data_IF_026521854087
#
_entry.id   IF_026521854087
#
_cell.length_a   1.000
_cell.length_b   1.000
_cell.length_c   1.000
_cell.angle_alpha   90.00
_cell.angle_beta   90.00
_cell.angle_gamma   90.00
#
_symmetry.space_group_name_H-M   'P 1'
#
loop_
_entity.id
_entity.type
_entity.pdbx_description
1 polymer ?
#
# COMPACT_ATOMS: atom_id res chain seq x y z
N UNK A 1 28.86 29.37 -66.72
CA UNK A 1 27.37 28.66 -65.88
C UNK A 1 27.88 28.36 -64.53
N UNK A 2 27.76 29.48 -63.76
CA UNK A 2 27.67 28.78 -62.34
C UNK A 2 26.98 28.93 -61.50
N UNK A 3 26.18 27.80 -60.95
CA UNK A 3 24.67 27.41 -60.27
C UNK A 3 25.04 27.83 -58.87
N UNK A 4 25.02 29.06 -58.56
CA UNK A 4 24.93 29.48 -57.13
C UNK A 4 23.63 28.54 -56.21
N UNK A 5 23.82 27.62 -55.31
CA UNK A 5 22.73 26.79 -54.50
C UNK A 5 22.54 27.99 -53.52
N UNK A 6 21.88 28.70 -53.09
CA UNK A 6 21.04 29.28 -51.84
C UNK A 6 20.64 28.43 -50.93
N UNK A 7 21.87 27.60 -49.90
CA UNK A 7 21.33 27.19 -48.72
C UNK A 7 20.64 27.71 -47.75
N UNK A 8 19.05 28.15 -48.18
CA UNK A 8 18.09 28.73 -46.90
C UNK A 8 18.14 27.83 -45.37
N UNK A 9 19.37 28.60 -44.85
CA UNK A 9 19.05 27.85 -42.85
C UNK A 9 17.73 28.48 -42.59
N UNK A 10 16.81 27.43 -42.58
CA UNK A 10 15.77 27.57 -41.26
C UNK A 10 16.06 28.05 -40.08
N UNK A 11 16.04 29.51 -39.26
CA UNK A 11 16.39 29.88 -38.09
C UNK A 11 14.93 29.59 -37.37
N UNK A 12 14.79 28.73 -37.12
CA UNK A 12 13.38 29.06 -35.87
C UNK A 12 13.69 29.86 -34.85
N UNK A 13 12.87 31.01 -35.10
CA UNK A 13 12.97 31.97 -33.71
C UNK A 13 13.25 31.61 -32.45
N UNK A 14 13.98 32.21 -31.76
CA UNK A 14 14.33 32.11 -30.05
C UNK A 14 12.72 32.14 -29.90
N UNK A 15 11.86 32.83 -30.28
CA UNK A 15 10.73 32.88 -29.49
C UNK A 15 9.81 31.57 -29.75
N UNK A 16 9.73 30.79 -30.94
CA UNK A 16 9.67 29.35 -31.63
C UNK A 16 9.77 28.51 -30.24
N UNK A 17 11.09 28.53 -29.89
CA UNK A 17 11.50 27.50 -28.94
C UNK A 17 11.15 28.21 -27.46
N UNK A 18 10.90 28.99 -27.50
CA UNK A 18 10.64 29.44 -25.89
C UNK A 18 8.95 29.18 -25.80
N UNK A 19 8.16 29.75 -26.79
CA UNK A 19 6.66 29.03 -27.08
C UNK A 19 6.91 27.59 -26.96
N UNK A 20 7.47 26.90 -27.58
CA UNK A 20 8.03 24.93 -27.68
C UNK A 20 7.79 24.65 -25.94
N UNK A 21 9.00 25.42 -25.59
CA UNK A 21 9.12 24.93 -24.02
C UNK A 21 7.91 25.01 -23.13
N UNK A 22 7.65 26.77 -23.38
CA UNK A 22 6.52 27.05 -22.46
C UNK A 22 4.95 26.10 -22.55
N UNK A 23 4.90 25.70 -23.89
CA UNK A 23 4.02 24.70 -24.15
C UNK A 23 4.41 23.19 -23.72
N UNK A 24 5.16 22.64 -23.65
CA UNK A 24 6.02 21.31 -22.72
C UNK A 24 6.15 21.96 -21.16
N UNK A 25 6.27 22.92 -20.57
CA UNK A 25 5.62 22.99 -19.21
C UNK A 25 4.43 22.93 -18.74
N UNK A 26 3.31 23.90 -19.52
CA UNK A 26 2.04 23.35 -19.54
C UNK A 26 1.18 22.31 -19.45
N UNK A 27 2.12 21.33 -20.25
CA UNK A 27 1.52 19.90 -20.15
C UNK A 27 1.72 19.01 -19.00
N UNK A 28 2.47 19.44 -17.92
CA UNK A 28 2.56 18.99 -16.61
C UNK A 28 0.82 18.57 -15.89
N UNK A 29 0.09 18.36 -16.63
CA UNK A 29 -1.09 18.21 -15.69
C UNK A 29 -0.46 17.29 -14.91
N UNK A 30 -0.80 17.91 -13.16
CA UNK A 30 -0.07 16.81 -11.84
C UNK A 30 -1.10 15.42 -12.15
N UNK A 31 -0.45 14.61 -12.55
CA UNK A 31 -0.61 12.71 -12.84
C UNK A 31 -1.33 12.18 -11.33
N UNK A 32 -2.33 12.83 -10.50
CA UNK A 32 -2.65 12.37 -9.80
C UNK A 32 -2.82 10.73 -9.92
N UNK A 33 -1.91 10.03 -9.24
CA UNK A 33 -2.27 8.71 -9.47
C UNK A 33 -2.86 8.37 -8.05
N UNK A 34 -3.92 6.89 -8.53
CA UNK A 34 -4.69 6.45 -7.91
C UNK A 34 -4.09 5.91 -6.75
N UNK A 35 -3.83 6.40 -5.28
CA UNK A 35 -3.04 6.06 -4.27
C UNK A 35 -4.31 5.40 -3.43
N UNK A 36 -4.22 4.12 -3.24
CA UNK A 36 -5.11 3.10 -2.53
C UNK A 36 -4.95 4.30 -0.79
N UNK A 37 -6.25 4.31 -0.80
CA UNK A 37 -6.75 5.48 0.83
C UNK A 37 -7.76 4.35 1.54
N UNK A 38 -7.35 4.78 2.96
CA UNK A 38 -8.09 3.89 3.70
C UNK A 38 -9.42 5.02 4.41
N UNK A 39 -9.89 4.19 5.52
CA UNK A 39 -10.78 5.26 5.98
C UNK A 39 -11.10 4.82 7.33
N UNK A 40 -10.48 6.15 8.30
CA UNK A 40 -11.38 6.08 10.05
C UNK A 40 -12.46 6.63 10.26
N UNK A 41 -13.44 5.85 10.68
CA UNK A 41 -15.02 5.85 10.95
C UNK A 41 -14.70 5.42 12.39
N UNK A 42 -15.64 6.01 13.14
CA UNK A 42 -16.67 5.48 14.86
C UNK A 42 -17.46 6.61 15.00
N UNK A 43 -17.72 6.11 16.56
CA UNK A 43 -18.77 6.69 17.14
C UNK A 43 -18.49 7.41 18.45
N UNK A 44 -18.51 8.35 18.77
CA UNK A 44 -18.06 9.18 20.24
C UNK A 44 -19.81 9.23 21.05
N UNK A 45 -19.28 9.19 22.04
CA UNK A 45 -19.99 8.72 23.04
C UNK A 45 -19.69 9.48 24.83
N UNK A 46 -20.66 9.56 25.43
CA UNK A 46 -19.93 9.89 26.86
C UNK A 46 -19.95 8.98 28.03
N UNK A 47 -19.98 8.94 28.95
CA UNK A 47 -19.72 8.24 29.87
C UNK A 47 -20.84 7.42 30.37
N UNK A 48 -21.79 7.72 30.31
CA UNK A 48 -23.47 7.57 30.16
C UNK A 48 -23.75 6.29 29.08
N UNK A 49 -23.26 6.60 28.07
CA UNK A 49 -23.46 5.89 26.59
C UNK A 49 -24.14 6.86 25.91
N UNK A 50 -24.52 8.17 26.02
CA UNK A 50 -25.18 9.47 25.12
C UNK A 50 -24.53 9.46 24.07
N UNK A 51 -24.83 9.59 23.01
CA UNK A 51 -24.01 10.35 21.70
C UNK A 51 -23.41 11.89 22.06
N UNK A 52 -22.29 12.09 21.26
CA UNK A 52 -21.93 13.44 21.37
C UNK A 52 -22.32 14.13 19.98
N UNK A 53 -22.56 15.18 19.44
CA UNK A 53 -22.71 15.58 18.12
C UNK A 53 -21.78 16.97 18.47
N UNK A 54 -21.48 17.31 17.28
CA UNK A 54 -20.54 18.63 16.71
C UNK A 54 -19.22 18.29 17.74
N UNK A 55 -18.53 16.94 17.66
CA UNK A 55 -16.97 17.12 18.61
C UNK A 55 -16.58 16.62 17.47
N UNK A 56 -15.26 17.81 17.86
CA UNK A 56 -14.12 17.92 16.35
C UNK A 56 -13.45 16.39 16.79
N UNK A 57 -13.21 15.63 15.57
CA UNK A 57 -12.31 14.78 15.39
C UNK A 57 -10.53 15.03 14.67
N UNK A 58 -10.02 14.86 15.48
CA UNK A 58 -8.51 14.97 14.24
C UNK A 58 -7.87 14.17 14.30
N UNK A 59 -7.64 13.47 12.80
CA UNK A 59 -6.68 12.89 12.34
C UNK A 59 -4.78 13.03 12.12
N UNK A 60 -4.54 12.43 12.81
CA UNK A 60 -2.83 12.79 12.52
C UNK A 60 -1.97 11.78 12.07
N UNK A 61 -1.42 11.83 11.37
CA UNK A 61 -0.32 10.90 10.73
C UNK A 61 0.98 11.34 11.47
N UNK A 62 1.92 10.77 12.43
CA UNK A 62 3.01 11.51 13.36
C UNK A 62 4.45 11.22 12.33
N UNK A 63 4.56 10.56 11.44
CA UNK A 63 5.60 10.33 10.33
C UNK A 63 5.65 11.36 9.14
N UNK A 64 4.67 11.82 9.11
CA UNK A 64 3.79 12.68 7.89
C UNK A 64 3.88 13.96 7.91
N UNK A 65 3.33 14.44 9.36
CA UNK A 65 1.73 15.45 10.01
C UNK A 65 1.23 15.71 9.13
N UNK A 66 0.92 14.79 8.38
CA UNK A 66 -0.95 15.36 7.74
C UNK A 66 -1.91 14.52 8.59
N UNK A 67 -2.75 16.25 8.36
CA UNK A 67 -3.52 16.30 9.40
C UNK A 67 -4.82 16.28 8.81
N UNK A 68 -6.03 15.83 8.91
CA UNK A 68 -7.38 15.94 8.58
C UNK A 68 -8.14 15.67 10.00
N UNK A 69 -9.72 16.86 9.58
CA UNK A 69 -10.35 17.45 10.36
C UNK A 69 -11.87 16.12 9.89
N UNK A 70 -12.77 15.84 11.19
CA UNK A 70 -14.39 15.73 10.74
C UNK A 70 -14.98 16.29 12.26
N UNK A 71 -16.20 16.68 12.05
CA UNK A 71 -17.05 16.63 12.87
C UNK A 71 -17.87 15.62 12.82
N UNK A 72 -18.30 14.87 14.49
CA UNK A 72 -19.31 13.84 14.96
C UNK A 72 -20.65 14.98 14.08
N UNK A 73 -21.73 14.07 13.56
CA UNK A 73 -23.40 14.41 13.18
C UNK A 73 -23.74 13.82 14.58
N UNK A 74 -25.64 14.52 14.57
CA UNK A 74 -26.16 14.29 15.26
C UNK A 74 -26.34 12.44 15.98
N UNK A 75 -25.88 11.45 15.43
CA UNK A 75 -25.80 10.40 15.42
C UNK A 75 -24.37 10.08 16.38
N UNK A 76 -23.75 11.04 16.52
CA UNK A 76 -22.21 11.00 17.26
C UNK A 76 -21.05 9.98 16.40
N UNK A 77 -21.73 9.56 15.01
CA UNK A 77 -20.48 9.41 13.89
C UNK A 77 -19.38 10.47 13.43
N UNK A 78 -18.49 9.61 13.18
CA UNK A 78 -17.55 10.43 12.28
C UNK A 78 -17.20 9.43 11.21
N UNK A 79 -16.17 10.58 9.94
CA UNK A 79 -16.01 9.43 8.93
C UNK A 79 -14.63 10.28 8.37
N UNK A 80 -13.35 9.91 8.37
CA UNK A 80 -12.36 10.56 7.99
C UNK A 80 -11.76 9.26 6.59
N UNK A 81 -12.34 10.34 5.25
CA UNK A 81 -12.01 9.44 4.24
C UNK A 81 -10.65 9.91 3.36
N UNK A 82 -10.16 9.43 2.55
CA UNK A 82 -8.85 9.75 1.85
C UNK A 82 -7.82 9.95 2.70
N UNK A 83 -7.48 8.53 3.77
CA UNK A 83 -6.38 8.62 4.48
C UNK A 83 -5.55 7.20 3.85
N UNK A 84 -4.25 7.98 3.52
CA UNK A 84 -2.58 7.15 3.55
C UNK A 84 -2.94 5.72 4.22
N UNK A 85 -2.09 4.80 4.04
CA UNK A 85 -1.84 3.94 4.67
C UNK A 85 -0.89 4.45 5.66
N UNK A 86 -0.78 4.28 6.27
CA UNK A 86 0.14 4.38 8.06
C UNK A 86 -0.24 4.26 9.34
N UNK A 87 0.38 4.37 10.06
CA UNK A 87 -0.32 4.84 11.53
C UNK A 87 -0.75 6.19 12.05
N UNK A 88 -1.65 6.37 12.39
CA UNK A 88 -2.89 7.19 13.05
C UNK A 88 -2.54 7.62 14.05
N UNK A 89 -2.57 9.03 14.74
CA UNK A 89 -3.35 9.29 15.99
C UNK A 89 -4.74 9.91 16.06
N UNK A 90 -5.40 9.05 16.54
CA UNK A 90 -6.94 9.98 16.51
C UNK A 90 -7.28 10.94 17.85
N UNK A 91 -7.70 11.96 17.96
CA UNK A 91 -8.32 13.00 18.95
C UNK A 91 -9.72 13.37 18.56
N UNK A 92 -10.04 13.82 19.68
CA UNK A 92 -11.40 13.88 19.97
C UNK A 92 -11.48 14.77 21.00
N UNK A 93 -11.75 15.97 20.33
CA UNK A 93 -12.27 17.18 21.41
C UNK A 93 -13.86 17.46 21.52
N UNK A 94 -14.47 17.82 22.42
CA UNK A 94 -15.78 18.22 22.30
C UNK A 94 -15.77 19.73 23.60
N UNK A 95 -17.02 20.74 23.65
CA UNK A 95 -17.24 21.45 24.74
C UNK A 95 -17.39 20.69 25.78
N UNK A 96 -16.75 21.08 26.93
CA UNK A 96 -17.36 20.35 28.12
C UNK A 96 -16.79 18.95 28.43
N UNK A 97 -16.04 18.47 27.37
CA UNK A 97 -15.41 17.46 27.67
C UNK A 97 -14.31 17.34 27.77
N UNK A 98 -13.38 16.23 28.32
CA UNK A 98 -11.83 15.94 28.27
C UNK A 98 -11.38 15.57 27.16
N UNK A 99 -10.35 15.78 26.27
CA UNK A 99 -9.34 15.37 25.27
C UNK A 99 -9.40 14.15 25.29
N UNK A 100 -9.91 13.35 24.46
CA UNK A 100 -9.70 11.73 24.23
C UNK A 100 -8.14 11.69 23.28
N UNK A 101 -7.66 10.78 23.38
CA UNK A 101 -6.80 10.37 22.19
C UNK A 101 -6.11 8.88 21.95
N UNK A 102 -6.26 8.20 20.87
CA UNK A 102 -6.08 7.13 20.56
C UNK A 102 -5.22 6.92 19.74
N UNK A 103 -3.62 6.80 20.21
CA UNK A 103 -2.65 6.85 19.91
C UNK A 103 -2.50 5.22 18.47
N UNK A 104 -1.50 5.52 17.64
CA UNK A 104 -1.42 4.00 17.00
C UNK A 104 -2.15 3.52 16.14
N UNK A 105 -2.99 3.95 16.04
CA UNK A 105 -3.89 3.26 14.91
C UNK A 105 -2.98 2.75 13.21
N UNK A 106 -3.37 1.71 13.06
CA UNK A 106 -2.80 1.04 12.02
C UNK A 106 -4.15 1.17 10.66
N UNK A 107 -3.67 1.71 9.84
CA UNK A 107 -4.38 2.01 8.55
C UNK A 107 -3.64 1.51 7.54
N UNK A 108 -4.36 0.02 6.93
CA UNK A 108 -3.63 -0.39 5.36
C UNK A 108 -4.74 0.19 4.34
N UNK A 109 -4.00 -0.25 3.52
CA UNK A 109 -4.59 0.01 1.77
C UNK A 109 -6.44 -0.22 1.96
N UNK A 110 -6.80 0.48 1.84
CA UNK A 110 -8.60 -0.16 1.22
C UNK A 110 -9.20 -0.40 2.63
N UNK A 111 -8.74 -0.08 4.12
CA UNK A 111 -9.02 -0.47 5.15
C UNK A 111 -10.20 0.05 5.81
N UNK A 112 -11.11 -0.36 6.70
CA UNK A 112 -12.12 0.89 6.99
C UNK A 112 -11.75 0.40 8.51
N UNK A 113 -11.18 1.42 9.10
CA UNK A 113 -10.49 0.86 10.55
C UNK A 113 -11.57 1.88 11.58
N UNK A 114 -12.68 0.95 12.26
CA UNK A 114 -13.40 1.79 13.25
C UNK A 114 -12.43 1.82 14.61
N UNK A 115 -13.04 3.33 14.98
CA UNK A 115 -12.40 3.71 16.13
C UNK A 115 -13.73 4.46 16.59
N UNK A 116 -13.92 3.94 17.92
CA UNK A 116 -15.12 4.54 19.18
C UNK A 116 -14.67 5.52 20.19
N UNK A 117 -14.95 5.86 20.75
CA UNK A 117 -14.74 7.37 21.62
C UNK A 117 -15.78 6.92 22.73
N UNK A 118 -15.41 7.02 23.95
CA UNK A 118 -16.07 7.03 25.24
C UNK A 118 -15.41 8.35 26.24
N UNK A 119 -16.05 9.30 25.70
CA UNK A 119 -15.52 10.48 26.32
C UNK A 119 -16.33 11.05 27.62
N UNK A 120 -15.19 11.64 28.62
CA UNK A 120 -15.97 12.28 29.64
C UNK A 120 -16.03 13.25 30.04
N UNK A 121 -16.64 13.77 30.89
CA UNK A 121 -17.04 15.20 31.43
C UNK A 121 -15.98 15.77 32.13
N UNK A 122 -15.30 16.89 31.57
CA UNK A 122 -14.61 17.50 32.28
C UNK A 122 -13.88 18.91 31.47
N UNK A 123 -12.53 19.29 31.88
CA UNK A 123 -11.66 20.31 31.32
C UNK A 123 -11.22 19.97 30.15
N UNK A 124 -11.31 20.72 29.18
CA UNK A 124 -10.31 20.68 27.61
C UNK A 124 -8.98 20.53 27.87
N UNK A 125 -8.29 20.90 28.70
CA UNK A 125 -7.29 21.14 29.39
C UNK A 125 -6.69 19.41 29.56
N UNK A 126 -7.56 18.81 30.22
CA UNK A 126 -7.29 17.40 30.77
C UNK A 126 -7.35 16.12 29.27
N UNK A 127 -5.93 15.17 29.19
CA UNK A 127 -6.26 14.48 27.78
C UNK A 127 -6.03 12.95 28.53
N UNK A 128 -7.00 12.47 27.96
CA UNK A 128 -7.38 11.19 28.26
C UNK A 128 -6.95 10.18 27.23
N UNK A 129 -6.04 8.89 27.70
CA UNK A 129 -5.01 8.31 26.38
C UNK A 129 -6.38 6.75 26.30
N UNK A 130 -6.68 6.51 25.33
CA UNK A 130 -7.74 5.17 25.33
C UNK A 130 -6.68 4.52 23.91
N UNK A 131 -5.95 3.52 24.96
CA UNK A 131 -5.28 2.48 24.17
C UNK A 131 -6.22 1.49 23.18
N UNK A 132 -5.88 1.48 22.25
CA UNK A 132 -6.60 0.71 20.90
C UNK A 132 -6.40 -0.17 21.69
N UNK A 133 -7.81 -1.43 21.55
CA UNK A 133 -7.40 -2.48 22.11
C UNK A 133 -6.87 -3.38 20.89
N UNK A 134 -5.48 -3.75 21.08
CA UNK A 134 -4.51 -4.37 20.35
C UNK A 134 -5.30 -5.80 20.04
N UNK A 135 -5.82 -6.05 19.39
CA UNK A 135 -6.14 -7.28 18.92
C UNK A 135 -6.71 -7.09 17.08
N UNK A 136 -5.67 -8.06 16.21
CA UNK A 136 -6.33 -8.14 14.89
C UNK A 136 -8.22 -7.77 15.33
N UNK A 137 -7.54 -6.18 14.32
CA UNK A 137 -9.29 -5.81 13.88
C UNK A 137 -10.10 -6.59 13.12
N UNK A 138 -11.20 -7.38 13.64
CA UNK A 138 -11.68 -8.10 12.39
C UNK A 138 -12.24 -7.45 12.07
N UNK A 139 -12.16 -7.24 10.81
CA UNK A 139 -12.99 -6.36 9.77
C UNK A 139 -14.14 -6.86 9.98
N UNK A 140 -14.89 -6.29 10.79
CA UNK A 140 -17.04 -6.48 10.63
C UNK A 140 -17.99 -5.49 9.73
N UNK A 141 -16.62 -5.10 8.89
CA UNK A 141 -17.51 -3.80 7.80
C UNK A 141 -17.38 -4.26 6.43
N UNK A 142 -17.07 -5.21 5.91
CA UNK A 142 -16.40 -5.51 4.80
C UNK A 142 -16.40 -7.49 4.91
N UNK A 143 -17.00 -7.75 3.46
CA UNK A 143 -17.33 -8.93 3.77
C UNK A 143 -16.09 -9.70 2.80
N UNK A 144 -14.99 -9.19 2.78
CA UNK A 144 -13.35 -8.99 2.37
C UNK A 144 -13.02 -10.21 2.92
N UNK A 145 -12.33 -11.31 2.04
CA UNK A 145 -11.78 -12.47 2.66
C UNK A 145 -10.08 -12.07 1.73
N UNK A 146 -9.14 -11.98 2.83
CA UNK A 146 -7.95 -11.36 2.53
C UNK A 146 -7.06 -11.23 3.78
N UNK A 147 -5.55 -11.13 3.64
CA UNK A 147 -4.82 -10.45 4.36
C UNK A 147 -3.50 -9.90 4.20
N UNK A 148 -3.33 -9.11 5.14
CA UNK A 148 -2.08 -8.04 4.84
C UNK A 148 -0.92 -8.64 5.11
N UNK A 149 0.40 -8.21 4.46
CA UNK A 149 1.43 -8.94 4.90
C UNK A 149 1.95 -7.42 5.24
N UNK A 150 2.50 -7.21 6.07
CA UNK A 150 3.40 -6.24 7.01
C UNK A 150 4.47 -5.71 6.58
N UNK A 151 5.39 -4.85 6.52
CA UNK A 151 6.80 -4.25 6.63
C UNK A 151 7.38 -5.52 7.37
N UNK A 152 7.15 -5.78 8.74
CA UNK A 152 7.52 -6.64 9.82
C UNK A 152 8.10 -7.77 9.13
N UNK A 153 6.80 -8.28 8.24
CA UNK A 153 6.60 -9.81 8.21
C UNK A 153 7.73 -9.71 6.58
N UNK A 154 7.71 -8.68 5.84
CA UNK A 154 8.25 -8.60 4.22
C UNK A 154 9.94 -9.00 4.63
N UNK A 155 10.72 -8.22 5.88
CA UNK A 155 11.77 -8.18 6.35
C UNK A 155 12.25 -9.01 7.06
N UNK A 156 11.33 -9.51 7.74
CA UNK A 156 12.37 -10.74 9.01
C UNK A 156 11.88 -11.99 8.29
N UNK A 157 11.07 -12.32 7.54
CA UNK A 157 11.10 -13.61 6.94
C UNK A 157 12.17 -13.85 5.69
N UNK A 158 13.02 -15.00 6.05
CA UNK A 158 13.70 -15.46 5.10
C UNK A 158 12.91 -16.08 3.55
N UNK A 159 13.28 -14.80 2.79
CA UNK A 159 12.75 -15.19 1.36
C UNK A 159 14.07 -15.67 -0.03
N UNK A 160 13.75 -16.55 -0.71
CA UNK A 160 14.63 -16.87 -1.55
C UNK A 160 14.46 -16.02 -2.34
N UNK A 161 15.77 -15.30 -3.20
CA UNK A 161 15.52 -14.16 -3.64
C UNK A 161 15.12 -13.02 -3.79
N UNK A 162 14.73 -12.75 -2.49
CA UNK A 162 14.09 -11.45 -2.20
C UNK A 162 12.55 -11.31 -2.45
N UNK A 163 11.75 -12.26 -2.87
CA UNK A 163 10.66 -12.29 -3.87
C UNK A 163 9.45 -12.35 -2.93
N UNK A 164 8.90 -10.74 -2.69
CA UNK A 164 7.49 -10.90 -1.74
C UNK A 164 6.49 -12.13 -2.22
N UNK A 165 6.51 -12.56 -3.73
CA UNK A 165 5.48 -13.89 -4.34
C UNK A 165 5.45 -15.10 -3.14
N UNK A 166 6.66 -15.09 -2.54
CA UNK A 166 6.44 -16.44 -1.67
C UNK A 166 5.87 -16.08 -0.86
N UNK A 167 5.36 -14.73 -0.17
CA UNK A 167 5.14 -14.75 1.13
C UNK A 167 3.20 -15.05 0.60
N UNK A 168 2.99 -14.80 -0.56
CA UNK A 168 1.51 -15.40 -0.71
C UNK A 168 1.15 -16.72 -0.67
N UNK A 169 2.42 -17.66 -0.42
CA UNK A 169 1.61 -19.19 -0.11
C UNK A 169 1.41 -19.02 1.19
N UNK A 170 1.61 -18.33 1.84
CA UNK A 170 1.16 -18.11 3.36
C UNK A 170 0.06 -17.64 4.00
N UNK A 171 -1.07 -17.40 2.91
CA UNK A 171 -2.53 -17.09 2.42
C UNK A 171 -2.79 -18.50 2.63
N UNK A 172 -4.26 -18.90 3.36
CA UNK A 172 -5.36 -19.44 2.83
C UNK A 172 -5.49 -19.67 1.09
N UNK A 173 -5.66 -20.57 0.54
CA UNK A 173 -6.16 -21.35 -0.56
C UNK A 173 -5.28 -20.83 -1.50
N UNK A 174 -4.01 -20.22 -1.11
CA UNK A 174 -2.80 -19.87 -2.28
C UNK A 174 -1.72 -21.31 -2.08
N UNK A 175 -1.90 -21.38 -3.45
CA UNK A 175 -0.70 -22.99 -3.54
C UNK A 175 0.20 -22.20 -4.85
N UNK A 176 1.47 -22.63 -4.86
CA UNK A 176 2.78 -22.49 -5.24
C UNK A 176 2.48 -23.94 -6.60
N UNK A 177 3.06 -22.96 -7.49
CA UNK A 177 2.75 -24.62 -8.90
C UNK A 177 3.85 -24.32 -9.22
N UNK A 178 5.35 -23.32 -9.05
CA UNK A 178 6.22 -23.96 -9.28
C UNK A 178 7.60 -23.52 -8.61
N UNK A 179 8.51 -24.19 -8.20
CA UNK A 179 9.41 -23.78 -7.28
C UNK A 179 10.64 -22.57 -7.71
N UNK A 180 10.93 -23.52 -9.10
CA UNK A 180 11.81 -22.66 -9.60
C UNK A 180 11.37 -21.00 -10.62
N UNK A 181 9.96 -20.51 -11.01
CA UNK A 181 9.88 -19.58 -11.41
C UNK A 181 9.43 -18.59 -10.17
N UNK A 182 9.85 -18.50 -8.80
CA UNK A 182 9.85 -18.58 -7.91
C UNK A 182 11.19 -17.77 -7.57
N UNK A 183 12.17 -17.91 -8.74
CA UNK A 183 13.50 -16.89 -8.63
C UNK A 183 13.42 -16.11 -9.69
N UNK A 184 13.02 -15.84 -10.27
CA UNK A 184 12.89 -15.55 -11.70
C UNK A 184 12.26 -13.77 -11.76
N UNK A 185 11.47 -13.41 -10.16
CA UNK A 185 10.96 -12.54 -9.61
C UNK A 185 10.15 -11.77 -10.41
N UNK A 186 10.00 -12.18 -11.95
CA UNK A 186 8.88 -11.78 -12.31
C UNK A 186 7.69 -12.24 -13.04
N UNK A 187 7.88 -13.31 -12.76
CA UNK A 187 6.80 -14.43 -13.07
C UNK A 187 5.35 -14.40 -11.86
N UNK A 188 4.33 -14.13 -11.89
CA UNK A 188 2.81 -13.69 -11.40
C UNK A 188 1.56 -15.18 -11.50
N UNK A 189 2.22 -16.20 -12.86
CA UNK A 189 1.41 -17.41 -12.27
C UNK A 189 1.84 -18.43 -11.96
N UNK A 190 2.92 -18.69 -10.90
CA UNK A 190 3.29 -19.71 -10.33
C UNK A 190 2.68 -19.46 -9.35
N UNK A 191 1.62 -18.62 -8.78
CA UNK A 191 0.59 -18.81 -7.53
C UNK A 191 -0.83 -18.95 -8.19
N UNK A 192 -1.63 -19.97 -7.68
CA UNK A 192 -2.39 -20.59 -7.85
C UNK A 192 -4.02 -20.00 -6.59
N UNK A 193 -5.39 -19.31 -6.90
CA UNK A 193 -5.96 -18.59 -5.25
C UNK A 193 -6.82 -19.48 -5.66
N UNK A 194 -7.14 -19.93 -5.17
CA UNK A 194 -8.66 -20.85 -4.73
C UNK A 194 -8.84 -21.62 -5.80
N UNK A 195 -7.95 -22.23 -6.25
CA UNK A 195 -8.48 -23.21 -7.69
C UNK A 195 -8.51 -22.17 -8.66
N UNK A 196 -7.74 -21.16 -9.15
CA UNK A 196 -7.82 -20.28 -10.42
C UNK A 196 -6.50 -20.59 -10.68
N UNK A 197 -6.37 -20.36 -12.00
CA UNK A 197 -5.26 -20.26 -12.45
C UNK A 197 -4.18 -19.17 -12.33
N UNK A 198 -2.91 -18.51 -12.01
CA UNK A 198 -2.04 -17.78 -11.38
C UNK A 198 -2.54 -16.51 -12.55
N UNK A 199 -2.56 -16.51 -13.35
CA UNK A 199 -2.83 -15.56 -14.63
C UNK A 199 -3.74 -15.04 -14.47
N UNK A 200 -5.20 -15.71 -13.61
CA UNK A 200 -6.17 -15.06 -13.34
C UNK A 200 -6.26 -14.29 -11.74
N UNK A 201 -5.17 -14.09 -11.26
CA UNK A 201 -4.81 -13.13 -10.24
C UNK A 201 -4.58 -11.76 -11.04
N UNK A 202 -4.97 -10.34 -10.52
CA UNK A 202 -4.71 -9.31 -10.41
C UNK A 202 -3.93 -8.54 -10.00
N UNK A 203 -2.29 -8.02 -10.16
CA UNK A 203 -1.41 -7.64 -9.33
C UNK A 203 -1.73 -6.06 -9.61
N UNK A 204 -2.01 -4.84 -8.61
CA UNK A 204 -1.32 -3.68 -8.82
C UNK A 204 -0.04 -3.20 -7.87
N UNK A 205 0.12 -1.94 -8.32
CA UNK A 205 0.89 -1.22 -7.81
C UNK A 205 1.11 0.06 -7.52
N UNK A 206 0.96 0.41 -5.96
CA UNK A 206 0.44 2.01 -5.69
C UNK A 206 -1.13 1.94 -6.68
N UNK A 207 -2.30 1.08 -6.51
CA UNK A 207 -3.08 1.19 -7.89
C UNK A 207 -3.46 0.99 -9.18
N UNK A 208 -1.90 1.16 -9.87
CA UNK A 208 -1.89 0.88 -11.34
C UNK A 208 -1.60 -0.63 -11.38
N UNK A 209 -2.15 -0.84 -12.67
CA UNK A 209 -2.15 -2.15 -13.12
C UNK A 209 -0.32 -2.45 -13.05
N UNK A 210 -0.08 -4.07 -12.56
CA UNK A 210 1.70 -4.01 -12.65
C UNK A 210 1.14 -5.65 -13.64
N UNK A 211 -0.01 -6.16 -14.24
CA UNK A 211 0.57 -7.31 -14.60
C UNK A 211 0.55 -7.32 -16.08
N UNK A 212 1.31 -7.48 -17.37
CA UNK A 212 1.81 -7.86 -18.66
C UNK A 212 0.65 -7.84 -19.32
N UNK A 213 0.31 -6.78 -20.02
CA UNK A 213 -0.87 -6.67 -20.87
C UNK A 213 -1.18 -7.92 -21.69
N UNK A 214 -0.47 -8.33 -22.21
CA UNK A 214 -0.46 -9.59 -22.87
C UNK A 214 -0.95 -10.79 -22.68
N UNK A 215 -0.38 -11.16 -21.43
CA UNK A 215 -0.65 -12.55 -21.16
C UNK A 215 -0.85 -12.89 -19.42
N UNK A 216 -0.55 -11.76 -18.37
CA UNK A 216 -0.96 -11.45 -17.02
C UNK A 216 0.11 -12.52 -16.70
N UNK A 217 1.16 -12.81 -17.46
CA UNK A 217 1.85 -14.22 -16.72
C UNK A 217 3.42 -13.40 -15.89
N UNK A 218 3.16 -12.27 -16.21
CA UNK A 218 4.29 -11.89 -15.20
C UNK A 218 3.86 -10.24 -14.78
N UNK A 219 4.63 -9.94 -14.18
CA UNK A 219 4.72 -8.46 -13.26
C UNK A 219 5.55 -7.38 -14.70
N UNK A 220 5.02 -6.10 -14.66
CA UNK A 220 5.62 -4.66 -15.03
C UNK A 220 6.98 -4.59 -14.85
N UNK A 221 6.88 -3.89 -13.47
CA UNK A 221 7.53 -3.26 -12.80
C UNK A 221 7.80 -4.76 -11.18
N UNK A 222 9.00 -4.94 -10.95
CA UNK A 222 9.74 -5.78 -9.51
C UNK A 222 9.86 -4.43 -8.65
N UNK A 223 9.79 -5.02 -7.93
CA UNK A 223 9.60 -3.77 -6.69
C UNK A 223 10.67 -4.55 -5.90
N UNK A 224 11.65 -4.34 -5.30
CA UNK A 224 12.04 -4.36 -4.24
C UNK A 224 11.25 -4.71 -3.07
N UNK A 225 11.63 -5.57 -2.32
CA UNK A 225 11.04 -5.87 -0.79
C UNK A 225 11.50 -4.53 -0.01
N UNK A 226 12.67 -3.80 -0.16
CA UNK A 226 12.48 -2.51 0.99
C UNK A 226 11.71 -1.19 0.62
N UNK A 227 11.71 -1.22 -0.45
CA UNK A 227 10.50 -0.55 -0.78
C UNK A 227 9.28 -0.94 -0.63
N UNK A 228 8.77 -1.66 -0.38
CA UNK A 228 7.38 -1.93 0.08
C UNK A 228 7.21 -1.72 1.50
N UNK A 229 6.03 -1.18 1.60
CA UNK A 229 5.26 -1.21 2.55
C UNK A 229 4.10 -1.84 3.25
N UNK A 230 3.25 -2.63 2.31
CA UNK A 230 2.66 -3.70 2.66
C UNK A 230 2.21 -4.23 1.49
N UNK A 231 2.16 -5.83 1.50
CA UNK A 231 1.10 -6.12 0.18
C UNK A 231 -0.40 -6.96 1.18
N UNK A 232 -0.91 -6.16 0.21
CA UNK A 232 -2.39 -7.03 0.87
C UNK A 232 -3.01 -8.28 -0.50
N UNK A 233 -3.34 -9.34 -0.07
CA UNK A 233 -4.25 -10.06 -0.63
C UNK A 233 -5.38 -9.92 -0.38
N UNK A 234 -6.56 -10.18 -1.41
CA UNK A 234 -7.74 -10.53 -1.68
C UNK A 234 -8.32 -11.42 -2.31
N UNK A 235 -8.64 -12.69 -1.39
CA UNK A 235 -8.75 -13.79 -2.29
C UNK A 235 -10.44 -14.22 -2.58
N UNK A 236 -11.44 -13.46 -2.60
CA UNK A 236 -12.56 -13.59 -2.11
C UNK A 236 -13.55 -12.50 -1.66
N UNK A 237 -14.29 -11.69 -2.41
CA UNK A 237 -16.00 -11.01 -1.72
C UNK A 237 -14.83 -9.66 -1.90
N UNK A 238 -13.75 -9.18 -2.91
CA UNK A 238 -13.37 -7.66 -2.70
C UNK A 238 -14.12 -6.73 -3.49
N UNK A 239 -13.92 -5.53 -3.28
CA UNK A 239 -15.01 -4.21 -4.20
C UNK A 239 -14.71 -4.24 -5.76
N UNK A 240 -16.09 -4.02 -6.10
CA UNK A 240 -16.01 -3.49 -7.36
C UNK A 240 -15.43 -3.15 -7.65
N UNK A 241 -14.25 -2.11 -7.31
CA UNK A 241 -13.11 -1.69 -7.80
C UNK A 241 -12.27 -2.26 -8.67
N UNK A 242 -11.97 -3.86 -7.84
CA UNK A 242 -11.25 -4.89 -8.86
C UNK A 242 -11.38 -5.32 -9.31
N UNK A 243 -11.69 -5.10 -11.04
CA UNK A 243 -12.34 -5.97 -11.95
C UNK A 243 -11.45 -6.51 -12.60
N UNK A 244 -12.28 -7.32 -13.79
CA UNK A 244 -10.93 -7.92 -14.06
C UNK A 244 -10.24 -9.59 -13.98
N UNK A 245 -10.91 -10.01 -13.23
CA UNK A 245 -9.81 -11.27 -12.29
C UNK A 245 -10.94 -11.87 -11.91
N UNK A 246 -10.61 -13.31 -11.95
CA UNK A 246 -11.50 -14.27 -11.48
C UNK A 246 -10.86 -14.85 -10.16
N UNK A 247 -9.63 -14.80 -9.89
CA UNK A 247 -8.45 -15.37 -8.96
C UNK A 247 -8.52 -14.36 -8.02
N UNK A 248 -7.11 -14.11 -7.37
CA UNK A 248 -7.05 -12.80 -6.11
C UNK A 248 -6.55 -11.68 -6.80
N UNK A 249 -7.20 -10.40 -5.86
CA UNK A 249 -6.31 -9.06 -5.66
C UNK A 249 -5.13 -8.96 -5.10
N UNK A 250 -4.34 -8.71 -5.52
CA UNK A 250 -2.93 -8.65 -4.86
C UNK A 250 -2.93 -7.36 -5.50
N UNK A 251 -2.34 -6.49 -4.21
CA UNK A 251 -2.40 -4.66 -3.98
C UNK A 251 -1.30 -4.48 -3.48
N UNK A 252 -0.04 -4.07 -3.84
CA UNK A 252 1.26 -3.83 -3.69
C UNK A 252 1.74 -2.23 -3.78
N UNK A 253 1.64 -2.20 -2.00
CA UNK A 253 1.92 -0.45 -1.58
C UNK A 253 3.35 -0.14 -1.68
N UNK A 254 3.78 0.75 -2.09
CA UNK A 254 5.52 1.31 -1.88
C UNK A 254 5.07 2.22 -0.50
N UNK A 255 6.58 2.07 0.30
CA UNK A 255 7.05 2.89 1.65
C UNK A 255 6.73 4.54 1.20
N UNK A 256 5.94 5.72 1.44
CA UNK A 256 6.03 6.79 1.27
C UNK A 256 6.95 7.62 2.07
N UNK A 257 7.62 8.56 1.39
CA UNK A 257 8.80 9.29 2.36
C UNK A 257 8.21 10.16 3.61
N UNK A 258 8.83 10.15 4.43
CA UNK A 258 8.47 11.30 5.73
C UNK A 258 9.61 11.88 6.16
N UNK A 259 8.72 13.02 7.26
CA UNK A 259 9.84 13.93 7.42
C UNK A 259 11.49 13.39 8.12
N UNK A 260 11.62 12.58 8.67
CA UNK A 260 12.62 11.98 8.51
C UNK A 260 13.54 10.72 7.73
N UNK A 261 14.61 10.87 7.56
CA UNK A 261 15.67 10.17 6.44
C UNK A 261 15.42 8.53 7.36
N UNK A 262 15.21 8.02 6.11
CA UNK A 262 15.05 6.51 6.43
C UNK A 262 16.26 5.84 5.87
N UNK A 263 17.02 4.77 5.79
CA UNK A 263 18.00 3.78 4.75
C UNK A 263 17.85 2.59 5.65
N UNK A 264 18.56 1.73 4.82
CA UNK A 264 18.94 0.45 5.39
C UNK A 264 19.76 0.20 3.87
N UNK A 265 20.95 -0.70 4.35
CA UNK A 265 22.28 -1.80 3.81
C UNK A 265 21.70 -2.66 4.19
N UNK A 266 21.78 -3.83 3.26
CA UNK A 266 21.61 -5.17 2.89
C UNK A 266 22.56 -6.07 2.61
N UNK A 267 23.09 -7.34 2.81
CA UNK A 267 23.89 -8.18 1.85
C UNK A 267 23.49 -9.17 1.95
N UNK A 268 23.22 -9.74 0.55
CA UNK A 268 22.90 -11.78 0.98
C UNK A 268 23.46 -12.07 0.16
N UNK A 269 24.38 -13.19 0.55
CA UNK A 269 24.86 -14.27 -0.25
C UNK A 269 24.56 -15.34 -0.21
N UNK A 270 24.02 -15.72 -1.59
CA UNK A 270 23.90 -16.82 -2.17
C UNK A 270 24.78 -17.82 -2.40
N UNK A 271 25.21 -18.73 -2.05
CA UNK A 271 26.40 -19.94 -2.68
C UNK A 271 26.28 -21.34 -2.46
N UNK A 272 26.73 -21.98 -3.74
CA UNK A 272 26.49 -23.35 -3.93
C UNK A 272 27.27 -24.32 -2.93
N UNK A 273 28.18 -23.47 -2.05
CA UNK A 273 29.30 -24.49 -1.09
C UNK A 273 27.57 -24.78 0.40
N UNK A 274 27.44 -23.54 0.68
CA UNK A 274 26.31 -23.59 1.85
C UNK A 274 24.94 -23.93 1.48
N UNK A 275 24.72 -24.75 -0.05
CA UNK A 275 23.04 -25.19 -0.23
C UNK A 275 23.40 -26.97 -0.29
N UNK A 276 21.99 -27.17 -0.22
CA UNK A 276 22.15 -29.17 -0.34
C UNK A 276 21.50 -28.95 -1.95
N UNK A 277 22.09 -30.16 -2.35
CA UNK A 277 21.20 -30.76 -3.49
C UNK A 277 20.22 -30.96 -3.50
N UNK A 278 19.50 -30.86 -4.45
CA UNK A 278 17.78 -31.63 -4.51
C UNK A 278 17.96 -33.01 -4.66
N UNK A 279 16.85 -33.75 -4.07
CA UNK A 279 16.74 -34.80 -4.15
C UNK A 279 16.99 -35.93 -5.25
N UNK A 280 16.22 -34.70 -6.48
CA UNK A 280 15.97 -34.84 -7.94
C UNK A 280 17.15 -35.14 -8.55
N UNK A 281 18.08 -33.53 -8.45
CA UNK A 281 19.08 -33.66 -9.22
C UNK A 281 20.45 -34.83 -9.56
N UNK A 282 20.96 -34.71 -10.32
CA UNK A 282 21.65 -35.64 -10.96
C UNK A 282 23.36 -35.25 -10.43
N UNK A 283 23.35 -33.65 -10.62
CA UNK A 283 24.64 -33.89 -9.69
C UNK A 283 24.19 -32.12 -8.99
N UNK A 284 25.12 -31.31 -8.32
CA UNK A 284 24.95 -30.37 -7.55
C UNK A 284 25.01 -28.82 -8.70
N UNK A 285 24.01 -28.40 -8.57
CA UNK A 285 23.96 -26.83 -9.51
C UNK A 285 25.28 -25.83 -9.03
N UNK A 286 25.78 -25.23 -10.09
CA UNK A 286 26.62 -24.09 -9.22
C UNK A 286 25.72 -23.25 -9.16
N UNK A 287 25.31 -22.65 -8.27
CA UNK A 287 25.29 -21.23 -7.53
C UNK A 287 25.97 -20.20 -7.17
N UNK A 288 25.29 -19.03 -7.59
CA UNK A 288 26.52 -17.77 -7.26
C UNK A 288 25.47 -16.37 -7.20
N UNK A 289 24.85 -16.39 -6.25
CA UNK A 289 24.24 -15.42 -6.29
C UNK A 289 24.44 -14.02 -5.21
N UNK A 290 24.63 -12.81 -5.23
CA UNK A 290 24.65 -11.60 -4.41
C UNK A 290 23.52 -10.63 -4.73
N UNK A 291 23.14 -9.99 -3.46
CA UNK A 291 21.69 -9.20 -3.56
C UNK A 291 22.58 -8.40 -2.42
#
# INVERSE_FOLDING_TARGET
MEKTYVSGRCTISNIGRVIMLSLMLAGVSAIFGQVSVGRISGTVTDSAGAVVPNATVTVTNPATNLSRTATTNDEGFYNVTNLPVGSYNVLVEAPNFKKSISPGNALSADSRLTVDFKIETGQISETVEVTPTSGETVNVTSGEVGKVIDNQQLNNLALNGRNYYQLLSLVPGAVVTADDALDTNLATNTININGNRGVSNNLTLDGGTNNNAGSNASQINNVGIDFIQEVKLQTSNFSAEYGRNSGAQINVITKRGGNQFHGSMFEFLRNDRFDARSAFDAAKPSLRYHN
#
